data_IF_596397836081
#
_entry.id   IF_596397836081
#
_cell.length_a   1.000
_cell.length_b   1.000
_cell.length_c   1.000
_cell.angle_alpha   90.00
_cell.angle_beta   90.00
_cell.angle_gamma   90.00
#
_symmetry.space_group_name_H-M   'P 1'
#
loop_
_entity.id
_entity.type
_entity.pdbx_description
1 polymer ?
#
# COMPACT_ATOMS: atom_id res chain seq x y z
N UNK A 1 31.76 17.69 -9.77
CA UNK A 1 30.82 18.55 -8.71
C UNK A 1 30.18 18.60 -9.32
N UNK A 2 28.65 18.47 -8.57
CA UNK A 2 28.17 18.47 -7.45
C UNK A 2 27.59 16.91 -7.28
N UNK A 3 27.71 16.51 -5.80
CA UNK A 3 26.57 15.36 -5.37
C UNK A 3 25.64 15.83 -5.06
N UNK A 4 24.37 14.91 -5.44
CA UNK A 4 23.37 14.41 -4.42
C UNK A 4 21.85 14.20 -5.12
N UNK A 5 22.10 12.72 -4.93
CA UNK A 5 21.00 11.38 -4.44
C UNK A 5 21.89 10.46 -3.47
N UNK A 6 21.74 10.44 -2.50
CA UNK A 6 21.91 9.39 -1.40
C UNK A 6 20.82 9.16 -2.22
N UNK A 7 20.72 7.31 -2.57
CA UNK A 7 20.62 6.12 -3.11
C UNK A 7 20.59 5.37 -2.15
N UNK A 8 19.72 6.07 -0.49
CA UNK A 8 20.55 5.34 0.43
C UNK A 8 18.78 5.87 1.78
N UNK A 9 18.01 5.78 1.38
CA UNK A 9 16.51 5.46 1.61
C UNK A 9 15.97 4.33 1.48
N UNK A 10 16.26 3.37 2.20
CA UNK A 10 15.32 2.38 2.49
C UNK A 10 14.37 2.83 2.81
N UNK A 11 13.25 3.68 2.59
CA UNK A 11 11.76 3.89 3.07
C UNK A 11 10.83 3.11 2.81
N UNK A 12 10.01 1.88 3.59
CA UNK A 12 8.76 2.15 3.03
C UNK A 12 7.72 2.90 2.92
N UNK A 13 7.30 2.78 1.67
CA UNK A 13 5.83 3.52 1.46
C UNK A 13 5.10 3.06 0.89
N UNK A 14 4.00 3.58 0.94
CA UNK A 14 2.37 3.31 0.87
C UNK A 14 2.31 3.89 -0.54
N UNK A 15 1.56 2.57 -1.47
CA UNK A 15 1.48 3.30 -3.03
C UNK A 15 -0.19 3.35 -3.03
N UNK A 16 -1.02 4.62 -3.40
CA UNK A 16 -2.78 3.94 -3.38
C UNK A 16 -2.66 4.17 -5.31
N UNK A 17 -3.15 3.09 -5.96
CA UNK A 17 -3.58 3.50 -7.45
C UNK A 17 -4.66 2.91 -7.44
N UNK A 18 -5.57 3.32 -9.00
CA UNK A 18 -6.82 3.17 -9.21
C UNK A 18 -6.29 1.49 -10.25
N UNK A 19 -7.11 0.77 -9.81
CA UNK A 19 -7.04 -0.33 -10.37
C UNK A 19 -8.41 -0.48 -11.71
N UNK A 20 -8.29 0.17 -13.04
CA UNK A 20 -9.26 0.49 -13.68
C UNK A 20 -9.27 -0.76 -14.89
N UNK A 21 -8.36 -1.54 -14.70
CA UNK A 21 -8.16 -2.42 -15.68
C UNK A 21 -7.68 -3.79 -15.07
N UNK A 22 -8.07 -5.22 -15.02
CA UNK A 22 -7.94 -6.31 -15.06
C UNK A 22 -9.39 -6.99 -15.28
N UNK A 23 -9.40 -6.91 -16.31
CA UNK A 23 -10.22 -8.00 -17.05
C UNK A 23 -10.58 -9.79 -16.78
N UNK A 24 -10.64 -9.50 -15.39
CA UNK A 24 -10.91 -11.21 -15.08
C UNK A 24 -12.03 -11.21 -14.12
N UNK A 25 -13.33 -11.57 -14.62
CA UNK A 25 -14.54 -12.27 -14.04
C UNK A 25 -14.29 -12.25 -12.72
N UNK A 26 -15.09 -11.71 -11.76
CA UNK A 26 -15.65 -12.36 -11.17
C UNK A 26 -16.03 -10.92 -10.01
N UNK A 27 -17.59 -9.89 -10.35
CA UNK A 27 -18.17 -9.10 -9.71
C UNK A 27 -18.11 -8.66 -8.58
N UNK A 28 -17.25 -7.17 -8.37
CA UNK A 28 -17.58 -6.53 -7.49
C UNK A 28 -15.83 -6.12 -6.94
N UNK A 29 -14.94 -5.83 -8.27
CA UNK A 29 -14.08 -4.90 -7.64
C UNK A 29 -13.94 -3.74 -7.89
N UNK A 30 -13.57 -2.95 -6.19
CA UNK A 30 -13.79 -1.79 -5.82
C UNK A 30 -12.14 -1.09 -6.40
N UNK A 31 -12.54 0.02 -7.31
CA UNK A 31 -11.45 0.63 -7.93
C UNK A 31 -10.13 1.27 -7.20
N UNK A 32 -10.25 1.49 -5.87
CA UNK A 32 -9.04 2.15 -4.90
C UNK A 32 -8.30 0.40 -4.86
N UNK A 33 -7.05 0.77 -4.92
CA UNK A 33 -6.45 -0.42 -4.19
C UNK A 33 -5.26 0.25 -3.56
N UNK A 34 -4.17 -0.48 -2.46
CA UNK A 34 -3.23 0.29 -1.76
C UNK A 34 -2.08 -0.85 -1.91
N UNK A 35 -0.83 -0.76 -1.93
CA UNK A 35 -0.52 -1.81 -1.83
C UNK A 35 1.02 -1.00 -0.75
N UNK A 36 1.92 -2.15 -0.13
CA UNK A 36 3.11 -1.15 0.81
C UNK A 36 4.37 -1.69 -0.07
N UNK A 37 5.10 -1.07 -0.20
CA UNK A 37 6.55 -1.23 -1.18
C UNK A 37 7.72 -1.09 -0.08
N UNK A 38 7.95 -2.17 -0.33
CA UNK A 38 9.45 -2.21 0.83
C UNK A 38 10.30 -1.43 -0.12
N UNK A 39 11.35 -2.04 0.89
CA UNK A 39 12.64 -0.62 0.74
C UNK A 39 13.74 -1.21 -0.44
N UNK A 40 13.40 -2.53 -1.05
CA UNK A 40 14.06 -2.91 -2.36
C UNK A 40 13.12 -2.93 -3.28
N UNK A 41 11.75 -2.38 -3.02
CA UNK A 41 10.76 -1.80 -4.09
C UNK A 41 9.73 -2.89 -4.73
N UNK A 42 9.98 -4.16 -3.97
CA UNK A 42 8.90 -4.89 -3.93
C UNK A 42 8.05 -5.02 -3.35
N UNK A 43 6.80 -5.51 -3.73
CA UNK A 43 5.37 -4.77 -2.92
C UNK A 43 5.51 -6.42 -1.99
N UNK A 44 5.30 -5.73 -0.56
CA UNK A 44 5.78 -6.69 0.91
C UNK A 44 3.63 -6.78 1.04
N UNK A 45 2.97 -6.15 0.89
CA UNK A 45 1.45 -6.14 1.43
C UNK A 45 0.65 -5.24 0.34
N UNK A 46 -0.86 -6.21 -0.11
CA UNK A 46 -1.79 -5.41 -0.30
C UNK A 46 -2.93 -5.19 0.42
N UNK A 47 -3.51 -4.38 0.24
CA UNK A 47 -5.15 -3.78 0.56
C UNK A 47 -6.37 -4.31 -0.23
N UNK A 48 -7.23 -4.56 0.47
CA UNK A 48 -8.57 -5.53 -0.28
C UNK A 48 -9.00 -3.76 -1.34
N UNK A 49 -9.83 -3.97 -1.91
CA UNK A 49 -10.22 -2.54 -2.43
C UNK A 49 -11.31 -1.99 -1.76
N UNK A 50 -11.42 -0.47 -2.43
CA UNK A 50 -12.35 0.62 -1.67
C UNK A 50 -12.68 1.32 -2.53
N UNK A 51 -14.33 1.98 -2.26
CA UNK A 51 -14.73 2.41 -3.67
C UNK A 51 -14.42 3.81 -3.68
N UNK A 52 -14.06 4.82 -3.26
CA UNK A 52 -13.31 5.72 -2.96
C UNK A 52 -12.07 6.13 -2.50
N UNK A 53 -11.09 6.86 -2.60
CA UNK A 53 -9.59 7.47 -2.60
C UNK A 53 -9.67 7.26 -1.07
N UNK A 54 -10.57 8.13 -0.39
CA UNK A 54 -10.67 8.81 0.94
C UNK A 54 -11.03 7.39 2.19
N UNK A 55 -11.33 6.49 1.64
CA UNK A 55 -11.77 5.37 2.25
C UNK A 55 -10.39 4.28 2.62
N UNK A 56 -9.67 4.28 1.02
CA UNK A 56 -8.48 4.11 0.65
C UNK A 56 -7.31 4.48 1.86
N UNK A 57 -7.39 5.81 2.21
CA UNK A 57 -6.34 6.58 2.33
C UNK A 57 -6.37 6.23 3.68
N UNK A 58 -7.75 6.24 4.73
CA UNK A 58 -8.28 6.12 5.53
C UNK A 58 -7.71 4.54 6.13
N UNK A 59 -7.94 3.84 5.38
CA UNK A 59 -7.52 2.58 5.92
C UNK A 59 -5.88 2.37 6.19
N UNK A 60 -5.01 3.36 4.80
CA UNK A 60 -4.26 3.04 5.09
C UNK A 60 -3.42 3.38 6.32
N UNK A 61 -4.06 4.62 6.83
CA UNK A 61 -3.34 5.62 7.86
C UNK A 61 -3.89 4.49 9.03
N UNK A 62 -4.76 3.97 8.87
CA UNK A 62 -5.36 2.71 10.37
C UNK A 62 -4.34 1.93 10.25
N UNK A 63 -3.71 1.25 9.01
CA UNK A 63 -2.42 0.21 8.87
C UNK A 63 -1.72 0.76 9.59
N UNK A 64 -0.86 2.29 9.16
CA UNK A 64 0.19 2.94 9.35
C UNK A 64 -0.08 2.95 11.08
N UNK A 65 -1.12 3.42 11.77
CA UNK A 65 -1.04 3.77 13.19
C UNK A 65 -1.23 2.57 14.25
N UNK A 66 -1.75 1.41 13.94
CA UNK A 66 -1.87 0.13 14.43
C UNK A 66 -0.75 -0.38 14.52
N UNK A 67 0.50 -0.74 13.39
CA UNK A 67 1.48 -2.01 13.03
C UNK A 67 2.44 -1.35 14.18
N UNK A 68 2.64 -0.03 14.54
CA UNK A 68 3.86 0.01 15.90
C UNK A 68 3.31 -0.30 16.75
N UNK A 69 2.38 -1.10 17.30
CA UNK A 69 1.69 -1.83 18.20
C UNK A 69 0.69 -3.53 18.34
N UNK A 70 0.45 -3.66 16.91
CA UNK A 70 -0.21 -4.72 17.17
C UNK A 70 0.21 -5.93 17.10
N UNK A 71 -0.23 -6.90 17.71
CA UNK A 71 0.26 -7.96 18.22
C UNK A 71 0.31 -8.99 17.21
N UNK A 72 1.16 -9.81 17.07
CA UNK A 72 1.62 -10.87 16.52
C UNK A 72 0.79 -12.17 16.59
N UNK A 73 -0.39 -12.74 16.16
CA UNK A 73 -0.89 -14.14 16.68
C UNK A 73 -1.05 -15.43 15.01
N UNK A 74 -0.08 -16.31 15.83
CA UNK A 74 -0.15 -17.58 15.20
C UNK A 74 -1.65 -17.97 15.68
N UNK A 75 -2.21 -18.07 14.05
CA UNK A 75 -3.22 -19.32 14.35
C UNK A 75 -3.17 -20.75 13.02
#
# INVERSE_FOLDING_TARGET
MLLSVRKGCLSMHFEIYRSAEQRVSSCADKPWKWRLIGPAGQPVAYGEGYETSAACESAVNTVMRATASAPIRYA
#
